data_IF_078288264562
#
_entry.id   IF_078288264562
#
_cell.length_a   1.000
_cell.length_b   1.000
_cell.length_c   1.000
_cell.angle_alpha   90.00
_cell.angle_beta   90.00
_cell.angle_gamma   90.00
#
_symmetry.space_group_name_H-M   'P 1'
#
loop_
_entity.id
_entity.type
_entity.pdbx_description
1 polymer ?
#
# COMPACT_ATOMS: atom_id res chain seq x y z
N UNK A 1 -37.37 15.92 -35.19
CA UNK A 1 -38.34 16.65 -36.39
C UNK A 1 -38.84 17.98 -35.81
N UNK A 2 -38.66 19.59 -36.91
CA UNK A 2 -38.94 20.80 -36.63
C UNK A 2 -40.66 20.66 -35.98
N UNK A 3 -40.60 21.77 -34.49
CA UNK A 3 -41.81 21.76 -34.32
C UNK A 3 -42.70 22.69 -34.58
N UNK A 4 -44.05 22.26 -34.60
CA UNK A 4 -45.06 23.60 -35.49
C UNK A 4 -45.61 24.10 -34.55
N UNK A 5 -45.97 25.41 -34.75
CA UNK A 5 -46.46 26.64 -33.86
C UNK A 5 -47.72 26.13 -33.63
N UNK A 6 -48.11 26.15 -32.32
CA UNK A 6 -49.81 25.64 -31.62
C UNK A 6 -49.15 24.03 -30.95
N UNK A 7 -48.15 23.41 -31.29
CA UNK A 7 -47.85 21.59 -30.92
C UNK A 7 -47.75 21.63 -29.90
N UNK A 8 -48.23 20.78 -28.78
CA UNK A 8 -48.23 20.44 -27.53
C UNK A 8 -46.63 19.30 -27.72
N UNK A 9 -45.90 20.20 -26.92
CA UNK A 9 -44.60 19.25 -26.42
C UNK A 9 -44.30 18.82 -24.97
N UNK A 10 -43.68 17.87 -25.00
CA UNK A 10 -43.60 17.76 -23.11
C UNK A 10 -42.19 17.98 -23.36
N UNK A 11 -42.10 18.49 -22.07
CA UNK A 11 -40.18 19.46 -22.01
C UNK A 11 -40.16 18.94 -20.08
N UNK A 12 -38.74 19.16 -20.28
CA UNK A 12 -38.22 18.87 -18.85
C UNK A 12 -37.73 20.55 -18.02
N UNK A 13 -38.60 20.92 -17.51
CA UNK A 13 -37.99 22.52 -16.69
C UNK A 13 -36.63 22.30 -16.45
N UNK A 14 -35.81 22.97 -16.50
CA UNK A 14 -34.31 23.01 -16.05
C UNK A 14 -34.46 24.51 -15.13
N UNK A 15 -34.71 25.23 -15.03
CA UNK A 15 -34.32 26.17 -13.79
C UNK A 15 -36.16 27.36 -14.19
N UNK A 16 -36.41 27.66 -13.23
CA UNK A 16 -37.28 28.01 -12.87
C UNK A 16 -37.52 29.37 -12.45
N UNK A 17 -37.47 30.54 -12.57
CA UNK A 17 -37.34 32.28 -12.20
C UNK A 17 -38.78 32.34 -11.72
N UNK A 18 -39.12 32.49 -10.56
CA UNK A 18 -40.11 32.89 -9.65
C UNK A 18 -40.58 34.30 -9.54
N UNK A 19 -39.48 35.15 -9.86
CA UNK A 19 -39.35 36.29 -9.42
C UNK A 19 -40.16 37.21 -10.90
N UNK A 20 -39.54 36.69 -12.06
CA UNK A 20 -39.75 37.23 -13.49
C UNK A 20 -40.73 35.99 -14.38
N UNK A 21 -41.47 35.54 -13.31
CA UNK A 21 -42.30 34.59 -13.84
C UNK A 21 -42.09 33.41 -14.73
N UNK A 22 -40.82 33.19 -15.03
CA UNK A 22 -40.42 32.88 -16.61
C UNK A 22 -39.62 31.05 -15.84
N UNK A 23 -39.38 30.37 -17.21
CA UNK A 23 -38.74 28.87 -17.26
C UNK A 23 -37.83 28.88 -17.91
N UNK A 24 -36.80 28.04 -18.19
CA UNK A 24 -35.77 27.15 -19.14
C UNK A 24 -36.34 25.82 -19.34
N UNK A 25 -36.65 25.35 -20.05
CA UNK A 25 -36.89 24.21 -20.81
C UNK A 25 -36.27 23.25 -21.58
N UNK A 26 -36.14 21.63 -21.50
CA UNK A 26 -35.72 20.99 -22.85
C UNK A 26 -36.56 20.19 -23.13
N UNK A 27 -36.14 19.97 -24.46
CA UNK A 27 -37.39 18.79 -25.24
C UNK A 27 -36.29 17.79 -25.64
N UNK A 28 -35.17 17.72 -25.11
CA UNK A 28 -34.17 17.04 -25.51
C UNK A 28 -34.46 15.08 -25.39
N UNK A 29 -34.66 14.37 -26.45
CA UNK A 29 -35.53 12.96 -25.79
C UNK A 29 -34.80 12.00 -25.13
N UNK A 30 -33.35 12.37 -25.06
CA UNK A 30 -32.08 11.70 -23.53
C UNK A 30 -32.57 12.64 -22.37
N UNK A 31 -32.75 13.55 -22.40
CA UNK A 31 -33.27 14.13 -21.13
C UNK A 31 -34.44 13.41 -20.95
N UNK A 32 -35.19 13.76 -21.52
CA UNK A 32 -37.21 13.60 -21.14
C UNK A 32 -36.95 12.00 -20.75
N UNK A 33 -36.31 11.02 -21.39
CA UNK A 33 -35.94 9.32 -20.75
C UNK A 33 -35.06 9.68 -19.79
N UNK A 34 -34.09 10.30 -18.96
CA UNK A 34 -33.95 10.42 -17.65
C UNK A 34 -34.91 10.84 -16.59
N UNK A 35 -35.63 11.62 -16.98
CA UNK A 35 -36.55 12.27 -16.01
C UNK A 35 -37.37 11.56 -15.59
N UNK A 36 -36.89 11.53 -13.82
CA UNK A 36 -37.59 10.56 -13.22
C UNK A 36 -38.52 12.05 -12.41
N UNK A 37 -40.03 11.59 -12.34
CA UNK A 37 -40.73 12.53 -11.46
C UNK A 37 -40.31 12.67 -10.22
N UNK A 38 -39.80 13.82 -10.29
CA UNK A 38 -39.89 14.25 -8.75
C UNK A 38 -40.09 15.52 -8.13
N UNK A 39 -40.78 15.41 -6.68
CA UNK A 39 -41.22 17.00 -6.07
C UNK A 39 -40.13 17.68 -5.75
N UNK A 40 -39.95 19.09 -5.98
CA UNK A 40 -38.94 19.76 -5.46
C UNK A 40 -38.42 19.71 -4.22
N UNK A 41 -39.51 19.50 -3.20
CA UNK A 41 -38.88 18.57 -1.92
C UNK A 41 -38.01 17.18 -2.53
N UNK A 42 -37.62 16.42 -2.97
CA UNK A 42 -37.03 15.06 -3.59
C UNK A 42 -36.28 15.45 -3.91
N UNK A 43 -36.00 16.40 -5.13
CA UNK A 43 -34.63 17.17 -5.68
C UNK A 43 -34.07 17.68 -4.98
N UNK A 44 -34.36 18.92 -4.04
CA UNK A 44 -33.80 19.67 -2.59
C UNK A 44 -33.02 18.49 -1.53
N UNK A 45 -34.21 17.63 -1.16
CA UNK A 45 -33.01 16.34 -0.51
C UNK A 45 -31.93 15.44 -1.10
N UNK A 46 -32.96 15.26 -1.92
CA UNK A 46 -31.22 14.64 -3.44
C UNK A 46 -29.87 15.48 -3.82
N UNK A 47 -30.24 16.67 -3.41
CA UNK A 47 -29.18 17.63 -4.06
C UNK A 47 -28.27 18.04 -2.40
N UNK A 48 -29.41 17.95 -1.51
CA UNK A 48 -28.65 18.12 -0.10
C UNK A 48 -27.87 16.79 0.33
N UNK A 49 -28.45 15.97 -0.01
CA UNK A 49 -27.38 14.32 0.46
C UNK A 49 -26.34 14.42 -0.65
N UNK A 50 -26.19 14.63 -1.95
CA UNK A 50 -25.72 14.63 -2.42
C UNK A 50 -24.20 15.80 -1.77
N UNK A 51 -24.67 16.95 -1.75
CA UNK A 51 -23.73 17.65 -1.11
C UNK A 51 -22.93 17.31 0.02
N UNK A 52 -23.91 17.05 1.15
CA UNK A 52 -23.35 16.25 2.01
C UNK A 52 -22.91 15.03 2.57
N UNK A 53 -22.83 14.16 1.16
CA UNK A 53 -21.88 12.96 0.82
C UNK A 53 -20.75 13.73 0.04
N UNK A 54 -20.09 14.81 -0.48
CA UNK A 54 -19.45 15.32 -0.99
C UNK A 54 -18.51 16.26 0.17
N UNK A 55 -19.33 16.40 1.15
CA UNK A 55 -18.75 17.15 2.65
C UNK A 55 -18.03 16.38 3.43
N UNK A 56 -18.49 14.96 3.19
CA UNK A 56 -18.37 14.03 4.36
C UNK A 56 -17.17 13.01 4.39
N UNK A 57 -16.48 12.89 3.00
CA UNK A 57 -15.82 12.13 2.26
C UNK A 57 -16.46 10.50 2.12
N UNK A 58 -17.47 10.12 1.90
CA UNK A 58 -18.44 8.82 1.85
C UNK A 58 -18.64 8.63 2.57
N UNK A 59 -19.15 7.28 2.65
CA UNK A 59 -19.26 6.66 4.52
C UNK A 59 -17.97 6.55 4.70
N UNK A 60 -17.28 6.92 5.67
CA UNK A 60 -16.41 6.51 6.79
C UNK A 60 -17.01 5.40 7.65
N UNK A 61 -16.32 4.23 7.38
CA UNK A 61 -16.57 3.10 7.74
C UNK A 61 -15.71 2.87 8.86
N UNK A 62 -16.32 1.86 10.44
CA UNK A 62 -16.19 2.15 11.16
C UNK A 62 -14.96 1.61 11.55
N UNK A 63 -13.47 2.14 12.88
CA UNK A 63 -12.34 1.59 12.22
C UNK A 63 -12.27 -0.02 12.68
N UNK A 64 -12.05 -0.59 11.22
CA UNK A 64 -12.01 -2.15 11.16
C UNK A 64 -12.74 -2.48 10.34
N UNK A 65 -13.88 -1.64 9.83
CA UNK A 65 -14.74 -2.02 8.68
C UNK A 65 -13.98 -1.63 7.32
N UNK A 66 -14.15 -2.50 6.45
CA UNK A 66 -14.22 -2.38 4.89
C UNK A 66 -15.10 -2.47 3.99
N UNK A 67 -15.13 -1.76 2.63
CA UNK A 67 -16.42 -2.21 1.61
C UNK A 67 -15.90 -3.76 0.62
N UNK A 68 -17.19 -4.85 0.83
CA UNK A 68 -16.99 -5.81 0.44
C UNK A 68 -16.47 -5.84 -0.76
N UNK A 69 -15.39 -6.21 -1.70
CA UNK A 69 -15.27 -6.40 -2.95
C UNK A 69 -15.65 -7.32 -3.64
N UNK A 70 -16.03 -7.19 -4.92
CA UNK A 70 -16.02 -8.38 -6.22
C UNK A 70 -14.59 -8.42 -7.45
N UNK A 71 -13.69 -9.13 -6.48
CA UNK A 71 -12.30 -9.15 -7.15
C UNK A 71 -12.12 -10.41 -7.34
N UNK A 72 -11.94 -11.42 -8.88
CA UNK A 72 -11.98 -12.72 -9.26
C UNK A 72 -10.04 -12.87 -9.17
N UNK A 73 -9.86 -12.76 -8.20
CA UNK A 73 -8.14 -13.39 -8.11
C UNK A 73 -8.57 -14.22 -7.12
N UNK A 74 -7.19 -15.50 -7.08
CA UNK A 74 -7.13 -16.68 -6.27
C UNK A 74 -6.38 -16.07 -5.10
N UNK A 75 -5.46 -15.09 -4.65
CA UNK A 75 -4.76 -14.70 -4.18
C UNK A 75 -6.10 -13.08 -3.31
N UNK A 76 -6.88 -13.29 -3.92
CA UNK A 76 -8.04 -11.69 -3.05
C UNK A 76 -8.44 -12.29 -1.79
N UNK A 77 -8.82 -12.01 -1.07
CA UNK A 77 -9.79 -12.16 -0.07
C UNK A 77 -10.56 -11.04 0.71
N UNK A 78 -11.45 -10.69 0.64
CA UNK A 78 -12.40 -9.96 1.63
C UNK A 78 -12.25 -10.26 3.11
N UNK A 79 -11.32 -9.25 3.54
CA UNK A 79 -11.21 -9.50 4.95
C UNK A 79 -10.19 -8.45 5.60
N UNK A 80 -10.42 -8.42 6.97
CA UNK A 80 -10.18 -7.27 7.83
C UNK A 80 -8.24 -7.67 7.62
N UNK A 81 -7.63 -6.41 8.67
CA UNK A 81 -6.00 -7.61 8.60
C UNK A 81 -5.74 -8.27 9.64
N UNK A 82 -6.63 -8.29 10.85
CA UNK A 82 -6.31 -9.01 11.73
C UNK A 82 -6.94 -10.82 11.28
N UNK A 83 -7.69 -10.74 10.41
CA UNK A 83 -8.24 -11.94 9.75
C UNK A 83 -7.12 -12.86 8.47
N UNK A 84 -6.29 -11.61 8.08
CA UNK A 84 -4.99 -12.06 6.93
C UNK A 84 -4.31 -12.13 7.25
N UNK A 85 -3.69 -11.30 8.76
CA UNK A 85 -2.62 -11.93 9.65
C UNK A 85 -2.72 -13.18 10.37
N UNK A 86 -4.08 -13.62 11.19
CA UNK A 86 -4.07 -14.97 11.31
C UNK A 86 -4.35 -16.09 10.46
N UNK A 87 -4.59 -15.91 9.51
CA UNK A 87 -4.35 -16.64 7.82
C UNK A 87 -2.82 -17.01 7.72
N UNK A 88 -2.34 -15.98 7.40
CA UNK A 88 -0.78 -15.74 7.05
C UNK A 88 0.21 -16.25 7.96
N UNK A 89 -0.16 -16.41 9.26
CA UNK A 89 0.32 -17.28 10.22
C UNK A 89 1.14 -18.35 9.55
N UNK A 90 0.17 -18.78 9.35
CA UNK A 90 0.08 -20.39 9.43
C UNK A 90 0.54 -20.89 7.45
N UNK A 91 0.60 -20.00 6.35
CA UNK A 91 1.37 -19.92 5.27
C UNK A 91 2.63 -20.21 5.10
N UNK A 92 3.79 -20.66 3.76
CA UNK A 92 4.94 -20.14 3.41
C UNK A 92 5.08 -18.77 3.60
N UNK A 93 6.20 -18.26 3.10
CA UNK A 93 6.98 -17.53 3.05
C UNK A 93 6.75 -17.18 1.49
N UNK A 94 6.70 -15.83 1.17
CA UNK A 94 5.90 -15.34 -0.27
C UNK A 94 4.92 -15.48 -0.38
N UNK A 95 3.63 -16.04 0.45
CA UNK A 95 2.49 -16.02 0.21
C UNK A 95 2.08 -14.84 0.33
N UNK A 96 1.27 -14.11 -0.11
CA UNK A 96 0.23 -13.20 -0.02
C UNK A 96 -1.10 -13.44 -0.07
N UNK A 97 -1.88 -11.92 0.53
CA UNK A 97 -3.46 -11.63 0.51
C UNK A 97 -3.41 -10.02 -0.14
N UNK A 98 -4.03 -10.37 -1.40
CA UNK A 98 -4.82 -8.81 -1.48
C UNK A 98 -6.19 -8.87 -0.64
N UNK A 99 -6.17 -7.42 -0.14
CA UNK A 99 -7.46 -7.04 0.68
C UNK A 99 -7.84 -6.06 0.08
N UNK A 100 -9.09 -5.67 0.52
CA UNK A 100 -9.65 -4.16 0.22
C UNK A 100 -9.16 -4.01 1.54
N UNK A 101 -8.74 -2.45 1.11
CA UNK A 101 -8.59 -1.28 2.40
C UNK A 101 -9.31 -0.77 3.06
N UNK A 102 -9.00 0.21 4.12
CA UNK A 102 -10.41 0.94 4.82
C UNK A 102 -10.58 2.33 3.50
N UNK A 103 -9.48 2.51 3.04
CA UNK A 103 -9.70 3.79 2.03
C UNK A 103 -10.59 3.09 0.74
N UNK A 104 -11.55 3.96 0.33
CA UNK A 104 -12.26 3.44 -0.76
C UNK A 104 -11.62 2.92 -2.37
N UNK A 105 -10.23 3.73 -2.57
CA UNK A 105 -9.73 3.72 -3.73
C UNK A 105 -8.02 2.93 -3.49
N UNK A 106 -8.27 2.15 -1.93
CA UNK A 106 -7.04 1.32 -2.58
C UNK A 106 -7.51 -0.15 -2.33
N UNK A 107 -6.27 -1.00 -2.23
CA UNK A 107 -6.33 -2.00 -1.64
C UNK A 107 -4.82 -2.41 -0.74
N UNK A 108 -4.80 -3.18 -0.21
CA UNK A 108 -3.78 -3.87 0.37
C UNK A 108 -3.36 -5.64 0.23
N UNK A 109 -1.90 -5.41 -0.47
CA UNK A 109 -1.36 -6.32 -0.24
C UNK A 109 -0.71 -6.69 1.19
N UNK A 110 -1.06 -7.67 1.38
CA UNK A 110 -0.17 -8.31 2.52
C UNK A 110 0.71 -9.44 2.49
N UNK A 111 2.37 -9.32 2.71
CA UNK A 111 3.05 -10.91 2.03
C UNK A 111 3.45 -10.78 3.14
N UNK A 112 4.33 -12.34 3.55
CA UNK A 112 5.10 -13.19 4.11
C UNK A 112 6.07 -13.17 3.73
N UNK A 113 7.19 -12.13 4.16
CA UNK A 113 8.57 -11.94 3.56
C UNK A 113 9.30 -13.02 4.01
N UNK A 114 9.16 -13.65 5.94
CA UNK A 114 10.19 -14.04 6.31
C UNK A 114 9.00 -15.48 7.31
N UNK A 115 10.24 -16.30 8.07
CA UNK A 115 9.41 -17.33 8.48
C UNK A 115 8.91 -16.51 10.16
N UNK A 116 9.82 -15.74 10.85
CA UNK A 116 9.32 -14.75 11.75
C UNK A 116 9.22 -14.03 11.29
N UNK A 117 9.05 -12.48 12.00
CA UNK A 117 8.63 -11.03 11.89
C UNK A 117 7.36 -10.77 11.23
N UNK A 118 7.43 -9.54 11.22
CA UNK A 118 6.20 -8.38 10.86
C UNK A 118 5.97 -9.20 9.50
N UNK A 119 4.49 -8.92 8.92
CA UNK A 119 4.33 -8.86 7.99
C UNK A 119 4.30 -7.35 7.43
N UNK A 120 4.61 -7.81 5.55
CA UNK A 120 4.54 -6.44 5.34
C UNK A 120 3.11 -6.08 4.78
N UNK A 121 2.59 -5.07 4.67
CA UNK A 121 1.25 -4.52 4.19
C UNK A 121 2.15 -2.98 3.19
N UNK A 122 1.43 -3.71 1.62
CA UNK A 122 1.82 -2.44 0.80
C UNK A 122 0.30 -1.85 0.41
N UNK A 123 0.38 -0.63 0.27
CA UNK A 123 -0.84 -0.07 0.64
C UNK A 123 -0.41 0.80 -1.55
N UNK A 124 -1.79 -0.07 -2.24
CA UNK A 124 -2.12 -0.04 -3.44
C UNK A 124 -2.71 0.97 -3.85
N UNK A 125 -2.53 1.98 -4.61
CA UNK A 125 -3.81 3.02 -5.10
C UNK A 125 -4.54 2.23 -6.28
N UNK A 126 -5.93 2.58 -5.97
CA UNK A 126 -6.33 1.91 -7.73
C UNK A 126 -7.07 3.29 -8.33
N UNK A 127 -7.31 2.99 -10.07
CA UNK A 127 -7.41 4.35 -10.07
C UNK A 127 -8.32 3.36 -11.60
N UNK A 128 -9.58 4.59 -12.37
CA UNK A 128 -10.53 3.94 -13.08
C UNK A 128 -11.10 2.85 -12.55
N UNK A 129 -12.05 2.62 -12.01
CA UNK A 129 -12.56 1.74 -11.35
C UNK A 129 -14.09 2.20 -12.01
N UNK A 130 -14.86 0.72 -12.43
CA UNK A 130 -15.91 0.37 -12.75
C UNK A 130 -17.08 0.76 -12.13
N UNK A 131 -16.78 0.44 -10.43
CA UNK A 131 -17.69 0.61 -9.57
C UNK A 131 -17.08 0.46 -8.25
N UNK A 132 -17.38 0.88 -7.33
CA UNK A 132 -16.44 0.88 -5.68
C UNK A 132 -16.02 -0.54 -5.79
N UNK A 133 -17.38 -1.53 -6.28
CA UNK A 133 -16.95 -2.87 -6.00
C UNK A 133 -15.87 -3.49 -6.50
N UNK A 134 -15.49 -3.08 -8.06
CA UNK A 134 -14.66 -3.77 -8.56
C UNK A 134 -13.32 -3.39 -8.48
N UNK A 135 -12.37 -4.27 -9.13
CA UNK A 135 -10.76 -3.70 -9.11
C UNK A 135 -10.53 -2.27 -10.13
N UNK A 136 -9.63 -1.69 -10.06
CA UNK A 136 -9.56 -0.28 -11.10
C UNK A 136 -8.70 -1.37 -12.11
N UNK A 137 -8.78 -0.24 -13.14
CA UNK A 137 -8.13 -0.59 -14.25
C UNK A 137 -6.56 -0.36 -14.67
N UNK A 138 -6.08 0.76 -13.30
CA UNK A 138 -4.97 1.21 -13.12
C UNK A 138 -4.22 1.07 -11.49
N UNK A 139 -2.94 0.23 -11.40
CA UNK A 139 -2.32 0.10 -9.58
C UNK A 139 -1.29 0.61 -9.69
N UNK A 140 -1.72 1.32 -8.71
CA UNK A 140 0.02 1.83 -7.97
C UNK A 140 0.35 2.05 -7.15
N UNK A 141 1.74 1.59 -6.76
CA UNK A 141 2.50 1.22 -5.41
C UNK A 141 3.68 2.49 -5.69
N UNK A 142 3.82 3.26 -4.15
CA UNK A 142 4.56 4.17 -4.11
C UNK A 142 4.18 5.39 -4.21
N UNK A 143 3.11 5.66 -5.14
CA UNK A 143 2.23 6.91 -5.73
C UNK A 143 1.87 7.53 -4.20
N UNK A 144 2.18 9.16 -4.22
CA UNK A 144 1.68 9.95 -3.15
C UNK A 144 0.68 10.99 -3.57
N UNK A 145 -0.56 10.75 -3.72
CA UNK A 145 -1.53 11.82 -4.65
C UNK A 145 -0.70 13.49 -3.92
N UNK A 146 -0.40 13.48 -2.88
CA UNK A 146 -0.22 14.98 -2.35
C UNK A 146 1.05 15.26 -2.94
N UNK A 147 2.32 14.32 -3.42
CA UNK A 147 3.21 14.89 -3.89
C UNK A 147 3.36 14.08 -5.23
N UNK A 148 3.11 15.17 -6.26
CA UNK A 148 3.61 14.96 -7.99
C UNK A 148 4.82 14.33 -8.22
N UNK A 149 5.96 14.81 -7.46
CA UNK A 149 7.17 14.07 -8.01
C UNK A 149 7.07 12.86 -7.75
N UNK A 150 6.30 11.83 -6.87
CA UNK A 150 6.84 10.83 -6.31
C UNK A 150 5.39 9.97 -7.55
N UNK A 151 5.91 9.80 -8.69
CA UNK A 151 4.68 9.21 -9.45
C UNK A 151 4.42 7.53 -9.20
N UNK A 152 5.57 6.88 -8.66
CA UNK A 152 5.06 5.45 -8.08
C UNK A 152 5.62 4.61 -9.54
N UNK A 153 5.17 3.29 -9.04
CA UNK A 153 5.01 2.46 -9.73
C UNK A 153 3.71 2.06 -10.21
N UNK A 154 3.21 1.64 -11.94
CA UNK A 154 2.11 1.74 -12.06
C UNK A 154 2.23 0.15 -12.70
N UNK A 155 1.12 -0.68 -12.19
CA UNK A 155 0.89 -2.22 -12.14
C UNK A 155 -0.58 -1.95 -13.49
N UNK A 156 -0.73 -2.88 -14.16
CA UNK A 156 -1.67 -3.24 -15.04
C UNK A 156 -3.01 -4.39 -14.07
N UNK A 157 -2.65 -5.41 -13.56
CA UNK A 157 -3.13 -6.03 -12.58
C UNK A 157 -2.35 -6.68 -11.41
N UNK A 158 -3.04 -7.15 -10.67
CA UNK A 158 -2.73 -8.39 -9.55
C UNK A 158 -1.93 -9.34 -9.52
N UNK A 159 -1.36 -9.74 -10.57
CA UNK A 159 -0.60 -10.54 -10.60
C UNK A 159 0.66 -10.12 -11.76
N UNK A 160 0.72 -8.81 -12.34
CA UNK A 160 1.96 -8.35 -12.21
C UNK A 160 2.53 -7.83 -10.71
N UNK A 161 1.59 -7.44 -10.12
CA UNK A 161 2.30 -7.20 -8.71
C UNK A 161 3.14 -7.96 -7.84
N UNK A 162 2.41 -9.53 -7.96
CA UNK A 162 3.31 -10.55 -7.75
C UNK A 162 4.35 -10.59 -8.25
N UNK A 163 4.66 -10.65 -9.63
CA UNK A 163 5.68 -10.80 -10.53
C UNK A 163 6.99 -10.27 -10.08
N UNK A 164 6.06 -8.36 -10.63
CA UNK A 164 7.47 -7.27 -10.76
C UNK A 164 7.76 -6.93 -9.43
N UNK A 165 6.84 -6.90 -8.46
CA UNK A 165 7.01 -6.47 -6.78
C UNK A 165 7.37 -7.37 -5.77
N UNK A 166 6.68 -8.58 -5.67
CA UNK A 166 6.43 -9.29 -4.35
C UNK A 166 7.79 -10.11 -4.83
N UNK A 167 7.55 -11.05 -5.84
CA UNK A 167 8.70 -11.96 -5.99
C UNK A 167 10.02 -11.74 -5.81
N UNK A 168 10.60 -10.56 -6.21
CA UNK A 168 12.08 -10.07 -6.16
C UNK A 168 12.11 -10.13 -4.78
N UNK A 169 10.88 -8.87 -4.13
CA UNK A 169 11.15 -8.40 -2.64
C UNK A 169 11.52 -9.68 -1.81
N UNK A 170 10.96 -10.86 -1.96
CA UNK A 170 10.62 -12.18 -1.86
C UNK A 170 11.96 -12.71 -1.82
N UNK A 171 12.47 -13.35 -3.09
CA UNK A 171 13.78 -13.48 -3.42
C UNK A 171 15.15 -12.25 -2.46
N UNK A 172 15.06 -11.18 -2.54
CA UNK A 172 15.83 -10.58 -1.48
C UNK A 172 16.56 -10.38 -0.24
N UNK A 173 15.05 -10.87 0.31
CA UNK A 173 14.97 -11.47 1.47
C UNK A 173 15.42 -12.74 2.19
N UNK A 174 15.03 -13.60 1.30
CA UNK A 174 15.46 -14.92 1.10
C UNK A 174 16.96 -15.14 1.15
N UNK A 175 17.65 -14.02 0.32
CA UNK A 175 19.21 -13.96 0.62
C UNK A 175 19.44 -13.07 2.12
N UNK A 176 18.84 -12.51 2.75
CA UNK A 176 18.82 -11.69 4.17
C UNK A 176 18.98 -12.89 4.66
N UNK A 177 18.28 -13.63 5.18
CA UNK A 177 17.63 -14.79 5.61
C UNK A 177 18.96 -16.12 5.91
N UNK A 178 18.81 -16.36 4.64
CA UNK A 178 19.95 -17.58 4.27
C UNK A 178 21.38 -17.41 4.07
N UNK A 179 22.13 -15.54 4.75
CA UNK A 179 23.02 -15.20 4.89
C UNK A 179 24.03 -15.51 6.07
N UNK A 180 25.20 -16.51 6.52
CA UNK A 180 25.67 -16.45 7.44
C UNK A 180 25.67 -15.65 8.52
N UNK A 181 25.68 -14.42 8.31
CA UNK A 181 25.64 -13.03 9.32
C UNK A 181 23.83 -12.98 10.16
N UNK A 182 23.06 -13.67 9.15
CA UNK A 182 21.69 -13.46 9.71
C UNK A 182 21.40 -14.20 11.17
N UNK A 183 20.75 -13.23 12.27
CA UNK A 183 20.74 -13.81 13.38
C UNK A 183 18.59 -13.73 13.80
N UNK A 184 17.95 -15.17 13.77
CA UNK A 184 17.23 -15.23 13.44
C UNK A 184 16.13 -14.64 14.70
N UNK A 185 16.91 -14.24 15.58
CA UNK A 185 16.18 -13.32 16.67
C UNK A 185 15.58 -11.89 16.64
N UNK A 186 14.71 -11.78 16.96
CA UNK A 186 13.60 -10.69 16.59
C UNK A 186 14.33 -9.16 17.39
N UNK A 187 14.59 -10.02 18.85
CA UNK A 187 14.75 -8.74 20.08
C UNK A 187 16.73 -8.20 19.81
N UNK A 188 16.57 -7.12 19.78
CA UNK A 188 17.77 -6.76 19.83
C UNK A 188 19.01 -6.83 20.71
N UNK A 189 18.26 -7.05 22.18
CA UNK A 189 18.96 -7.47 23.32
C UNK A 189 19.67 -8.93 22.78
N UNK A 190 18.65 -9.62 22.18
CA UNK A 190 19.22 -11.39 22.00
C UNK A 190 20.19 -11.44 21.28
N UNK A 191 20.14 -10.44 19.75
CA UNK A 191 21.17 -9.92 18.70
C UNK A 191 22.69 -9.83 19.52
N UNK A 192 22.39 -9.03 20.02
CA UNK A 192 23.74 -7.93 21.10
C UNK A 192 24.42 -9.26 22.15
N UNK A 193 23.43 -10.35 22.58
CA UNK A 193 24.37 -11.18 23.20
C UNK A 193 24.73 -12.56 22.87
N UNK A 194 23.72 -13.05 21.53
CA UNK A 194 25.10 -13.72 20.72
C UNK A 194 26.26 -13.28 20.02
N UNK A 195 26.46 -12.03 19.86
CA UNK A 195 27.12 -11.14 19.54
C UNK A 195 28.34 -10.94 20.62
N UNK A 196 27.95 -10.57 22.07
CA UNK A 196 28.92 -11.04 22.72
C UNK A 196 29.48 -11.87 23.35
N UNK A 197 28.49 -13.31 22.73
CA UNK A 197 29.02 -14.54 22.97
C UNK A 197 30.78 -15.19 22.10
N UNK A 198 29.70 -14.44 20.73
CA UNK A 198 30.84 -14.67 19.58
C UNK A 198 32.26 -13.83 19.57
N UNK A 199 32.13 -13.05 20.61
CA UNK A 199 33.53 -11.82 20.78
C UNK A 199 34.13 -12.42 21.46
N UNK A 200 33.79 -13.00 22.66
CA UNK A 200 34.08 -13.22 23.57
C UNK A 200 35.32 -14.43 23.05
N UNK A 201 35.13 -15.31 22.57
CA UNK A 201 35.97 -16.79 21.38
C UNK A 201 36.37 -15.92 20.45
N UNK A 202 36.50 -14.31 20.29
CA UNK A 202 37.20 -14.04 18.67
C UNK A 202 37.81 -12.37 18.91
N UNK A 203 38.97 -11.98 18.70
CA UNK A 203 39.69 -10.58 18.33
C UNK A 203 38.78 -9.80 17.22
N UNK A 204 38.15 -10.69 16.35
CA UNK A 204 37.66 -9.93 15.12
C UNK A 204 36.50 -9.11 15.98
N UNK A 205 35.74 -8.72 14.98
CA UNK A 205 34.52 -7.57 15.27
C UNK A 205 33.22 -8.23 14.64
N UNK A 206 32.67 -8.79 15.74
CA UNK A 206 31.29 -9.32 15.54
C UNK A 206 30.17 -8.53 15.16
N UNK A 207 29.66 -8.71 14.08
CA UNK A 207 28.32 -8.36 13.15
C UNK A 207 27.34 -9.18 13.12
N UNK A 208 26.10 -9.27 13.29
CA UNK A 208 24.85 -9.51 12.52
C UNK A 208 24.02 -8.91 12.36
N UNK A 209 23.02 -9.68 10.96
CA UNK A 209 21.76 -8.93 10.37
C UNK A 209 20.76 -9.48 11.07
N UNK A 210 20.07 -8.59 11.45
CA UNK A 210 18.53 -9.04 12.12
C UNK A 210 17.58 -8.03 11.72
N UNK A 211 15.94 -9.15 11.18
CA UNK A 211 14.80 -8.18 11.04
C UNK A 211 14.65 -7.39 11.80
N UNK A 212 13.68 -6.16 11.22
CA UNK A 212 13.67 -4.44 12.18
C UNK A 212 11.89 -4.98 12.19
N UNK A 213 11.83 -5.45 13.85
CA UNK A 213 10.49 -5.67 14.10
C UNK A 213 9.12 -4.42 13.73
N UNK A 214 9.60 -3.39 13.58
CA UNK A 214 8.66 -2.25 13.04
C UNK A 214 8.04 -2.03 11.59
N UNK A 215 9.42 -2.37 10.79
CA UNK A 215 9.23 -2.46 9.40
C UNK A 215 9.71 -3.98 8.53
N UNK A 216 9.02 -4.50 7.88
CA UNK A 216 8.95 -5.83 7.41
C UNK A 216 10.25 -5.73 5.96
N UNK A 217 10.40 -4.66 5.40
CA UNK A 217 11.54 -4.45 4.58
C UNK A 217 13.27 -3.76 5.33
N UNK A 218 13.20 -3.75 6.74
CA UNK A 218 14.21 -3.04 7.34
C UNK A 218 15.12 -4.66 7.68
N UNK A 219 16.34 -4.08 7.38
CA UNK A 219 17.52 -5.35 7.78
C UNK A 219 18.14 -4.01 8.70
N UNK A 220 18.51 -4.79 9.78
CA UNK A 220 19.93 -4.32 10.93
C UNK A 220 21.15 -5.06 10.98
N UNK A 221 22.29 -4.21 10.68
CA UNK A 221 23.19 -4.64 10.96
C UNK A 221 23.33 -4.36 12.20
N UNK A 222 23.92 -5.31 13.19
CA UNK A 222 24.21 -4.71 14.84
C UNK A 222 25.90 -5.30 14.74
N UNK A 223 27.00 -4.29 15.41
CA UNK A 223 27.95 -4.64 15.72
C UNK A 223 28.72 -3.89 17.14
N UNK A 224 29.49 -5.17 17.95
CA UNK A 224 29.39 -5.33 19.38
C UNK A 224 30.99 -4.16 19.27
N UNK A 225 31.32 -3.51 19.50
CA UNK A 225 32.68 -2.82 19.61
C UNK A 225 33.48 -3.88 21.42
N UNK A 226 34.46 -3.11 21.12
CA UNK A 226 35.11 -3.59 22.84
C UNK A 226 34.51 -2.21 23.77
N UNK A 227 34.78 -2.24 24.86
CA UNK A 227 34.01 -1.65 26.01
C UNK A 227 32.49 -1.85 26.21
N UNK A 228 32.20 -2.61 25.29
CA UNK A 228 30.38 -3.19 25.20
C UNK A 228 29.60 -1.54 24.37
N UNK A 229 30.29 -1.16 23.79
CA UNK A 229 29.16 -0.14 22.94
C UNK A 229 28.89 -0.92 21.85
N UNK A 230 27.44 -0.38 21.59
CA UNK A 230 26.46 -0.70 19.95
C UNK A 230 26.63 -0.14 19.26
N UNK A 231 26.85 -0.62 18.12
CA UNK A 231 26.19 0.16 16.83
C UNK A 231 25.46 -0.92 16.08
N UNK A 232 24.47 0.34 15.12
CA UNK A 232 23.38 -0.27 14.57
C UNK A 232 23.13 0.59 13.04
N UNK A 233 22.86 -0.14 12.11
CA UNK A 233 22.58 0.38 10.74
C UNK A 233 21.48 -0.20 10.16
N UNK A 234 20.99 0.61 9.43
CA UNK A 234 19.66 0.05 8.46
C UNK A 234 19.68 -0.29 7.26
N UNK A 235 19.68 -1.39 6.65
CA UNK A 235 19.52 -1.73 4.76
C UNK A 235 18.02 -1.74 4.97
N UNK A 236 17.66 -0.96 3.60
CA UNK A 236 16.50 -1.17 3.31
C UNK A 236 15.98 -2.43 2.20
N UNK A 237 15.43 -3.08 2.15
CA UNK A 237 15.49 -3.83 0.79
C UNK A 237 14.16 -3.76 0.33
N UNK A 238 14.51 -3.94 -0.76
CA UNK A 238 12.98 -3.36 -1.98
C UNK A 238 13.32 -4.25 -3.04
N UNK A 239 12.28 -4.42 -4.17
CA UNK A 239 12.15 -4.76 -5.05
C UNK A 239 13.53 -4.86 -6.04
N UNK A 240 14.04 -4.07 -5.79
CA UNK A 240 15.73 -3.61 -6.92
C UNK A 240 16.69 -3.97 -6.18
N UNK A 241 17.16 -4.57 -5.18
CA UNK A 241 18.19 -4.76 -4.44
C UNK A 241 17.57 -4.14 -2.93
N UNK A 242 19.08 -3.71 -2.34
CA UNK A 242 18.97 -3.46 -1.07
C UNK A 242 19.81 -1.82 -1.09
N UNK A 243 19.28 -0.89 -0.33
CA UNK A 243 19.67 0.39 -0.09
C UNK A 243 19.88 0.54 1.09
N UNK A 244 21.54 1.19 1.22
CA UNK A 244 22.40 1.28 2.48
C UNK A 244 22.97 2.88 2.42
N UNK A 245 22.61 3.80 3.30
CA UNK A 245 22.81 5.48 3.13
C UNK A 245 22.69 5.67 1.81
N UNK A 246 21.07 6.01 1.29
CA UNK A 246 21.22 6.33 0.25
C UNK A 246 22.02 5.57 -1.12
N UNK A 247 22.45 5.03 -1.04
CA UNK A 247 23.46 3.72 -2.05
C UNK A 247 22.69 2.96 -2.30
N UNK A 248 22.43 2.68 -3.23
CA UNK A 248 21.70 1.25 -3.85
C UNK A 248 22.74 0.13 -4.32
N UNK A 249 22.53 -1.32 -4.05
CA UNK A 249 23.51 -2.57 -4.16
C UNK A 249 22.15 -3.43 -5.16
N UNK A 250 22.82 -3.88 -6.01
CA UNK A 250 22.16 -5.51 -6.28
C UNK A 250 22.28 -6.76 -5.15
N UNK A 251 23.26 -6.79 -4.80
CA UNK A 251 23.05 -8.12 -3.50
C UNK A 251 23.15 -7.15 -2.61
N UNK A 252 22.96 -8.29 -1.45
CA UNK A 252 23.11 -7.85 0.20
C UNK A 252 24.82 -8.00 0.57
N UNK A 253 25.86 -8.88 0.05
CA UNK A 253 27.51 -8.60 0.18
C UNK A 253 28.27 -7.63 -0.37
N UNK A 254 27.68 -6.97 -2.04
CA UNK A 254 27.77 -5.42 -1.96
C UNK A 254 27.62 -4.91 -0.94
N UNK A 255 26.23 -4.44 -0.39
CA UNK A 255 25.93 -3.19 0.44
C UNK A 255 26.86 -3.69 2.00
N UNK A 256 27.00 -4.83 2.26
CA UNK A 256 27.38 -4.95 3.79
C UNK A 256 29.19 -4.81 3.41
N UNK A 257 29.82 -5.14 2.07
CA UNK A 257 31.32 -4.59 1.57
C UNK A 257 31.61 -3.16 1.92
N UNK A 258 30.30 -2.46 1.80
CA UNK A 258 30.35 -0.96 1.36
C UNK A 258 30.38 -0.78 2.83
N UNK A 259 29.44 -0.83 3.68
CA UNK A 259 28.54 -0.54 5.21
C UNK A 259 30.58 -1.26 5.98
N UNK A 260 31.50 -2.39 5.59
CA UNK A 260 32.59 -2.37 6.10
C UNK A 260 33.56 -1.42 5.76
N UNK A 261 33.63 -1.07 4.82
CA UNK A 261 34.77 0.01 4.08
C UNK A 261 34.25 1.24 4.90
N UNK A 262 32.97 1.70 4.98
CA UNK A 262 32.45 2.80 5.74
C UNK A 262 32.82 2.72 7.52
N UNK A 263 32.62 1.79 7.60
CA UNK A 263 32.81 1.47 8.61
C UNK A 263 34.41 1.50 9.32
N UNK A 264 35.00 0.94 8.87
CA UNK A 264 36.67 0.90 8.96
C UNK A 264 37.28 2.69 9.19
N UNK A 265 36.64 3.36 8.27
CA UNK A 265 37.01 4.75 8.31
C UNK A 265 36.50 5.61 9.68
N UNK A 266 34.98 5.11 9.67
CA UNK A 266 34.11 5.99 10.48
C UNK A 266 35.00 5.17 12.23
N UNK A 267 36.26 3.94 11.92
CA UNK A 267 36.38 3.02 13.43
C UNK A 267 35.66 1.92 13.62
N UNK A 268 34.53 2.31 12.78
CA UNK A 268 33.34 0.94 13.30
C UNK A 268 33.50 -0.28 13.50
N UNK A 269 34.76 -0.95 12.65
CA UNK A 269 35.29 -2.59 12.41
C UNK A 269 36.88 -2.33 12.72
N UNK A 270 37.30 -1.04 13.70
CA UNK A 270 39.08 -1.76 14.08
C UNK A 270 39.20 -2.84 14.35
#
# INVERSE_FOLDING_TARGET
MPVREGQLISVRVKTLNLVDHTCTATCAGKELQRAEYMTLAQERAKAAAEEAAKRSGGPVLSRGEFVKRRVGHPQFKNGTREQVRAFLAAMPVGETVFRPSSRADHLTATVKLTAHGPLLHVDILEKDKPSPAELGASLWIGRVESDASKQGDRFDDLDEILYRYVEPLVENMREVTGHRKFAPELSAEAVVERLNREKANSDMIAYALALYEKDATTVVIYVVRAEGRKHREAIKVSPAGFVYRDVAFNTLEEAIKHFKVEASELELIN
#
